data_IF_054850440669
#
_entry.id   IF_054850440669
#
_cell.length_a   1.000
_cell.length_b   1.000
_cell.length_c   1.000
_cell.angle_alpha   90.00
_cell.angle_beta   90.00
_cell.angle_gamma   90.00
#
_symmetry.space_group_name_H-M   'P 1'
#
loop_
_entity.id
_entity.type
_entity.pdbx_description
1 polymer ?
#
# COMPACT_ATOMS: atom_id res chain seq x y z
N UNK A 1 -1.62 -36.95 1.52
CA UNK A 1 -2.89 -36.12 1.23
C UNK A 1 -2.24 -34.86 0.29
N UNK A 2 -2.11 -34.76 -1.02
CA UNK A 2 -1.62 -33.62 -1.59
C UNK A 2 -2.61 -32.91 -2.04
N UNK A 3 -3.34 -31.72 -2.25
CA UNK A 3 -3.18 -31.24 -3.10
C UNK A 3 -3.06 -29.61 -2.88
N UNK A 4 -2.30 -29.20 -4.00
CA UNK A 4 -1.59 -28.35 -4.58
C UNK A 4 -3.14 -27.75 -4.78
N UNK A 5 -3.35 -26.06 -4.61
CA UNK A 5 -4.50 -25.65 -5.61
C UNK A 5 -4.19 -24.28 -5.99
N UNK A 6 -4.21 -24.22 -7.14
CA UNK A 6 -4.23 -23.27 -8.62
C UNK A 6 -3.90 -21.53 -7.82
N UNK A 7 -3.05 -21.02 -8.45
CA UNK A 7 -2.26 -19.46 -9.00
C UNK A 7 -3.82 -19.65 -9.70
N UNK A 8 -4.76 -18.50 -9.69
CA UNK A 8 -5.49 -17.80 -10.18
C UNK A 8 -5.46 -16.21 -10.55
N UNK A 9 -5.21 -15.91 -11.10
CA UNK A 9 -4.83 -14.81 -11.20
C UNK A 9 -6.69 -13.93 -12.08
N UNK A 10 -6.79 -13.11 -10.99
CA UNK A 10 -7.77 -11.88 -11.85
C UNK A 10 -8.48 -10.72 -10.38
N UNK A 11 -7.43 -10.38 -10.28
CA UNK A 11 -8.29 -9.22 -9.71
C UNK A 11 -8.46 -9.21 -7.87
N UNK A 12 -7.07 -8.60 -7.09
CA UNK A 12 -7.28 -9.05 -6.08
C UNK A 12 -7.25 -7.43 -5.42
N UNK A 13 -8.55 -6.77 -5.81
CA UNK A 13 -9.17 -6.04 -4.92
C UNK A 13 -9.27 -5.99 -3.73
N UNK A 14 -9.73 -7.32 -2.79
CA UNK A 14 -9.92 -7.80 -1.91
C UNK A 14 -8.75 -7.30 -0.74
N UNK A 15 -9.14 -6.86 -0.03
CA UNK A 15 -8.31 -7.04 1.56
C UNK A 15 -7.82 -8.19 1.70
N UNK A 16 -6.30 -8.62 1.47
CA UNK A 16 -6.08 -9.66 2.09
C UNK A 16 -5.70 -9.71 3.58
N UNK A 17 -6.62 -10.12 4.67
CA UNK A 17 -6.80 -10.62 5.49
C UNK A 17 -5.87 -11.56 5.58
N UNK A 18 -4.29 -11.42 5.90
CA UNK A 18 -3.36 -12.12 6.18
C UNK A 18 -3.67 -12.44 7.49
N UNK A 19 -3.83 -12.07 8.70
CA UNK A 19 -4.01 -12.37 9.55
C UNK A 19 -5.28 -11.45 10.34
N UNK A 20 -6.02 -11.65 11.27
CA UNK A 20 -7.13 -10.59 11.99
C UNK A 20 -6.59 -9.45 12.29
N UNK A 21 -5.30 -8.72 12.58
CA UNK A 21 -4.92 -7.68 12.59
C UNK A 21 -3.62 -6.99 11.11
N UNK A 22 -3.53 -7.78 10.43
CA UNK A 22 -2.44 -7.81 9.10
C UNK A 22 -3.33 -7.86 7.82
N UNK A 23 -3.28 -6.31 7.22
CA UNK A 23 -4.23 -6.51 5.61
C UNK A 23 -3.21 -5.70 4.97
N UNK A 24 -3.66 -6.19 3.40
CA UNK A 24 -3.25 -5.86 2.07
C UNK A 24 -4.74 -4.55 1.73
N UNK A 25 -4.29 -3.19 1.85
CA UNK A 25 -5.59 -2.17 1.25
C UNK A 25 -5.01 -1.22 0.31
N UNK A 26 -5.96 -0.66 -0.71
CA UNK A 26 -5.65 0.67 -1.27
C UNK A 26 -5.80 1.63 -0.29
N UNK A 27 -4.92 2.64 -0.43
CA UNK A 27 -5.02 4.17 0.04
C UNK A 27 -4.89 5.32 -0.31
N UNK A 28 -6.16 5.61 -1.08
CA UNK A 28 -5.50 7.44 -1.68
C UNK A 28 -3.99 8.14 -0.93
N UNK A 29 -3.48 8.46 -1.37
CA UNK A 29 -2.42 9.46 -1.21
C UNK A 29 -3.04 10.28 -0.03
N UNK A 30 -2.53 10.84 1.08
CA UNK A 30 -3.19 11.88 1.67
C UNK A 30 -2.05 13.11 1.53
N UNK A 31 -2.64 14.41 1.21
CA UNK A 31 -1.95 15.79 1.39
C UNK A 31 -0.46 16.00 1.64
N UNK A 32 -1.09 15.59 2.89
CA UNK A 32 0.59 15.70 3.49
C UNK A 32 2.08 15.51 2.49
N UNK A 33 2.40 14.26 2.19
CA UNK A 33 3.27 13.64 1.89
C UNK A 33 3.40 13.80 -0.10
N UNK A 34 2.61 14.37 -0.15
CA UNK A 34 2.61 15.10 -1.93
C UNK A 34 3.76 15.78 -1.67
N UNK A 35 4.66 15.22 -3.18
CA UNK A 35 5.75 15.82 -3.49
C UNK A 35 7.13 15.25 -2.54
N UNK A 36 7.03 14.38 -1.58
CA UNK A 36 7.81 14.18 -1.04
C UNK A 36 7.99 12.81 -1.14
N UNK A 37 9.59 12.19 -1.37
CA UNK A 37 9.65 10.66 -1.87
C UNK A 37 9.22 9.66 -0.92
N UNK A 38 9.22 8.43 -1.19
CA UNK A 38 8.92 7.12 -0.53
C UNK A 38 9.94 6.88 0.47
N UNK A 39 11.02 7.48 0.53
CA UNK A 39 11.95 7.64 1.79
C UNK A 39 11.79 8.69 2.63
N UNK A 40 11.37 9.82 2.01
CA UNK A 40 10.84 11.09 3.02
C UNK A 40 9.98 10.58 4.10
N UNK A 41 9.09 10.35 3.55
CA UNK A 41 7.71 9.81 4.48
C UNK A 41 7.87 9.09 5.50
N UNK A 42 8.86 7.99 4.92
CA UNK A 42 9.15 6.97 6.19
C UNK A 42 7.97 6.37 6.74
N UNK A 43 7.80 5.93 5.74
CA UNK A 43 6.09 5.43 5.96
C UNK A 43 6.39 3.92 7.22
N UNK A 44 7.00 3.11 7.11
CA UNK A 44 7.59 2.13 7.45
C UNK A 44 7.72 2.68 8.70
N UNK A 45 8.61 3.17 8.96
CA UNK A 45 8.77 3.44 10.41
C UNK A 45 7.69 4.04 11.52
N UNK A 46 6.99 5.21 10.38
CA UNK A 46 6.01 6.09 11.70
C UNK A 46 4.48 5.22 11.69
N UNK A 47 4.48 4.13 10.56
CA UNK A 47 2.84 3.78 10.83
C UNK A 47 3.14 2.00 10.56
N UNK A 48 4.29 1.62 10.55
CA UNK A 48 4.63 0.14 10.52
C UNK A 48 4.26 -0.10 9.36
N UNK A 49 3.74 0.28 8.29
CA UNK A 49 3.32 0.27 7.28
C UNK A 49 4.20 -0.10 5.80
N UNK A 50 4.42 -1.35 4.73
CA UNK A 50 5.03 -1.20 3.47
C UNK A 50 4.37 -0.85 2.54
N UNK A 51 4.77 -0.02 1.46
CA UNK A 51 4.31 0.44 0.19
C UNK A 51 4.91 -0.81 -0.71
N UNK A 52 3.80 -1.55 -1.29
CA UNK A 52 3.69 -3.01 -2.24
C UNK A 52 3.87 -1.86 -4.17
N UNK A 53 2.87 -1.39 -3.71
CA UNK A 53 2.90 -0.85 -5.00
C UNK A 53 1.92 0.97 -5.40
N UNK A 54 2.61 1.90 -6.06
CA UNK A 54 1.64 2.83 -6.18
C UNK A 54 0.87 2.87 -7.95
N UNK A 55 -0.48 3.27 -8.10
CA UNK A 55 -1.34 3.26 -8.89
C UNK A 55 -1.16 4.53 -9.04
N UNK A 56 -1.05 4.96 -10.35
CA UNK A 56 -0.80 6.51 -10.93
C UNK A 56 -1.80 6.47 -11.83
N UNK A 57 -2.83 7.21 -12.25
CA UNK A 57 -3.89 6.71 -13.35
C UNK A 57 -3.79 5.46 -13.70
N UNK A 58 -3.43 5.19 -15.10
CA UNK A 58 -3.18 4.14 -15.68
C UNK A 58 -1.89 3.26 -15.32
N UNK A 59 -1.04 3.88 -14.67
CA UNK A 59 0.50 2.96 -14.72
C UNK A 59 0.58 2.48 -13.12
N UNK A 60 0.92 1.63 -12.99
CA UNK A 60 1.15 0.77 -11.82
C UNK A 60 2.35 0.60 -11.73
N UNK A 61 3.07 1.01 -10.24
CA UNK A 61 4.82 1.08 -10.29
C UNK A 61 4.72 0.19 -9.58
N UNK A 62 5.25 -1.20 -9.67
CA UNK A 62 5.94 -2.37 -8.43
C UNK A 62 7.20 -2.88 -8.69
N UNK A 63 8.20 -2.98 -7.83
CA UNK A 63 8.01 -2.46 -6.67
C UNK A 63 8.12 -0.66 -6.55
N UNK A 64 7.71 0.35 -5.68
CA UNK A 64 8.35 1.32 -5.87
C UNK A 64 9.57 1.69 -4.89
N UNK A 65 10.46 2.63 -6.00
CA UNK A 65 11.47 2.99 -5.62
C UNK A 65 11.48 4.08 -4.59
N UNK A 66 12.34 3.81 -3.25
CA UNK A 66 12.28 4.99 -2.14
C UNK A 66 12.59 5.99 -2.73
N UNK A 67 12.94 6.48 -3.95
CA UNK A 67 13.03 8.07 -5.04
C UNK A 67 11.56 8.47 -5.53
N UNK A 68 10.78 7.49 -5.77
CA UNK A 68 9.54 7.57 -5.90
C UNK A 68 9.10 8.77 -5.31
N UNK A 69 8.02 10.04 -5.87
CA UNK A 69 7.77 11.10 -4.98
C UNK A 69 6.22 10.66 -5.32
N UNK A 70 5.22 10.89 -4.45
CA UNK A 70 4.01 10.92 -4.20
C UNK A 70 3.24 11.95 -4.86
N UNK A 71 2.32 11.80 -5.89
CA UNK A 71 1.58 13.04 -6.52
C UNK A 71 0.06 12.90 -5.98
N UNK A 72 -0.40 13.90 -6.18
CA UNK A 72 -1.80 14.31 -6.19
C UNK A 72 -2.70 12.80 -7.17
N UNK A 73 -3.62 12.46 -6.09
CA UNK A 73 -4.53 11.34 -7.29
C UNK A 73 -3.83 9.97 -7.18
N UNK A 74 -2.55 9.67 -6.35
CA UNK A 74 -1.76 8.43 -5.91
C UNK A 74 -2.50 7.61 -5.30
N UNK A 75 -3.03 5.93 -5.56
CA UNK A 75 -3.18 5.21 -4.70
C UNK A 75 -2.36 4.27 -4.08
N UNK A 76 -1.60 3.99 -3.04
CA UNK A 76 -0.63 3.36 -2.65
C UNK A 76 -1.54 1.78 -1.92
N UNK A 77 -0.92 0.70 -2.94
CA UNK A 77 -1.29 -0.47 -2.41
C UNK A 77 -0.20 -1.07 -0.75
N UNK A 78 -0.51 -0.75 0.20
CA UNK A 78 0.02 -1.16 1.31
C UNK A 78 -0.08 -2.26 2.14
N UNK A 79 0.34 -2.99 3.16
CA UNK A 79 0.70 -4.13 3.86
C UNK A 79 1.13 -3.26 5.15
N UNK A 80 0.23 -3.84 6.02
CA UNK A 80 0.59 -3.41 7.56
C UNK A 80 -0.61 -3.79 8.39
N UNK A 81 -0.05 -3.58 10.17
CA UNK A 81 -1.65 -3.30 10.71
C UNK A 81 -2.56 -2.84 10.68
N UNK A 82 -3.86 -2.86 10.60
CA UNK A 82 -4.88 -2.12 10.32
C UNK A 82 -4.96 -0.89 11.37
N UNK A 83 -4.32 -0.41 12.59
CA UNK A 83 -4.08 0.30 13.35
C UNK A 83 -3.01 1.34 12.94
N UNK A 84 -2.00 0.83 12.00
CA UNK A 84 -1.02 1.75 11.13
C UNK A 84 -1.49 2.52 9.81
N UNK A 85 -2.25 1.81 8.96
CA UNK A 85 -3.12 1.73 7.74
C UNK A 85 -4.21 2.76 8.47
N UNK A 86 -4.82 3.00 9.42
CA UNK A 86 -5.97 3.79 9.72
C UNK A 86 -5.08 5.25 9.95
N UNK A 87 -4.05 5.47 11.13
CA UNK A 87 -3.40 6.15 11.04
C UNK A 87 -3.05 7.14 9.43
N UNK A 88 -2.96 6.15 8.29
CA UNK A 88 -2.01 7.08 7.64
C UNK A 88 -3.84 7.66 7.13
N UNK A 89 -4.78 6.71 6.76
CA UNK A 89 -5.83 7.28 6.36
C UNK A 89 -6.43 8.92 6.83
N UNK A 90 -6.37 8.79 8.34
CA UNK A 90 -6.67 9.80 9.24
C UNK A 90 -5.59 11.04 8.51
N UNK A 91 -4.73 11.57 7.92
CA UNK A 91 -3.81 11.96 7.47
C UNK A 91 -4.63 13.00 6.22
N UNK A 92 -5.39 12.08 5.69
CA UNK A 92 -6.36 12.65 4.03
C UNK A 92 -7.62 14.13 4.38
#
# INVERSE_FOLDING_TARGET
MGVAHNLVSSNIMDCIELSPSLGIVEVSIPRAPIGKTLAETNLRAKFEINVVAIKRGEALIIPPLPSEKFKEDDVLVVVGGIKGIQRLEDLS
#
